data_IF_471029665186
#
_entry.id   IF_471029665186
#
_cell.length_a   1.000
_cell.length_b   1.000
_cell.length_c   1.000
_cell.angle_alpha   90.00
_cell.angle_beta   90.00
_cell.angle_gamma   90.00
#
_symmetry.space_group_name_H-M   'P 1'
#
loop_
_entity.id
_entity.type
_entity.pdbx_description
1 polymer ?
#
# COMPACT_ATOMS: atom_id res chain seq x y z
N UNK A 1 7.10 -19.18 -33.72
CA UNK A 1 8.20 -18.82 -33.32
C UNK A 1 7.71 -17.36 -31.97
N UNK A 2 8.16 -18.06 -30.50
CA UNK A 2 7.18 -17.36 -29.53
C UNK A 2 7.11 -16.37 -28.98
N UNK A 3 6.23 -15.79 -28.59
CA UNK A 3 5.98 -14.70 -27.62
C UNK A 3 6.74 -14.41 -26.31
N UNK A 4 7.69 -15.14 -26.13
CA UNK A 4 8.65 -15.12 -25.16
C UNK A 4 9.12 -13.07 -25.25
N UNK A 5 9.28 -12.53 -25.59
CA UNK A 5 9.70 -11.19 -25.81
C UNK A 5 9.09 -10.42 -25.23
N UNK A 6 7.18 -10.49 -25.41
CA UNK A 6 6.59 -9.81 -24.82
C UNK A 6 6.08 -10.24 -23.59
N UNK A 7 5.91 -11.43 -22.93
CA UNK A 7 5.98 -11.66 -21.72
C UNK A 7 7.38 -11.11 -20.66
N UNK A 8 8.00 -10.72 -21.07
CA UNK A 8 9.10 -10.54 -20.04
C UNK A 8 9.40 -9.35 -20.26
N UNK A 9 9.01 -8.27 -21.37
CA UNK A 9 8.73 -7.20 -21.15
C UNK A 9 7.28 -6.45 -20.49
N UNK A 10 6.09 -7.23 -20.47
CA UNK A 10 5.06 -7.41 -19.42
C UNK A 10 5.44 -7.49 -18.38
N UNK A 11 5.97 -8.80 -17.93
CA UNK A 11 6.67 -8.65 -16.65
C UNK A 11 7.77 -7.56 -15.73
N UNK A 12 8.25 -7.07 -17.04
CA UNK A 12 9.08 -5.78 -15.99
C UNK A 12 8.51 -4.61 -15.91
N UNK A 13 7.33 -4.22 -17.25
CA UNK A 13 6.27 -3.10 -17.32
C UNK A 13 5.15 -2.84 -15.57
N UNK A 14 4.98 -4.30 -15.18
CA UNK A 14 3.98 -4.64 -14.00
C UNK A 14 4.71 -4.77 -12.72
N UNK A 15 6.62 -4.64 -12.97
CA UNK A 15 6.75 -4.72 -11.21
C UNK A 15 7.29 -3.50 -11.35
N UNK A 16 8.06 -2.62 -12.01
CA UNK A 16 8.18 -1.21 -11.86
C UNK A 16 6.57 -0.26 -11.81
N UNK A 17 5.47 -0.80 -11.95
CA UNK A 17 4.21 -0.39 -11.85
C UNK A 17 4.37 -0.51 -10.25
N UNK A 18 4.06 -1.70 -9.62
CA UNK A 18 4.14 -2.10 -8.11
C UNK A 18 5.24 -1.37 -7.45
N UNK A 19 6.54 -1.37 -7.42
CA UNK A 19 7.37 -0.54 -6.98
C UNK A 19 7.22 1.15 -6.77
N UNK A 20 6.24 1.47 -7.85
CA UNK A 20 6.49 3.14 -7.41
C UNK A 20 4.83 3.10 -6.41
N UNK A 21 3.83 1.97 -6.77
CA UNK A 21 2.66 1.99 -6.06
C UNK A 21 3.16 1.83 -4.65
N UNK A 22 3.98 0.63 -4.33
CA UNK A 22 4.88 0.44 -2.85
C UNK A 22 5.48 1.63 -2.49
N UNK A 23 6.34 2.31 -2.82
CA UNK A 23 6.72 3.62 -2.30
C UNK A 23 6.28 4.68 -2.23
N UNK A 24 5.14 4.80 -2.89
CA UNK A 24 3.68 5.71 -2.42
C UNK A 24 3.19 5.38 -1.40
N UNK A 25 2.80 4.28 -1.36
CA UNK A 25 2.08 3.69 -0.07
C UNK A 25 2.69 3.74 1.22
N UNK A 26 4.04 2.98 0.94
CA UNK A 26 5.13 3.43 2.14
C UNK A 26 4.99 4.80 2.97
N UNK A 27 5.33 5.63 2.20
CA UNK A 27 5.59 7.10 2.53
C UNK A 27 3.82 7.64 3.37
N UNK A 28 2.92 6.81 3.09
CA UNK A 28 1.56 7.24 3.72
C UNK A 28 1.08 6.33 4.95
N UNK A 29 1.84 5.16 5.30
CA UNK A 29 2.10 4.22 6.91
C UNK A 29 0.93 3.35 6.16
N UNK A 30 0.92 3.15 4.92
CA UNK A 30 -0.27 2.16 4.38
C UNK A 30 0.77 0.91 4.77
N UNK A 31 0.27 -0.57 4.83
CA UNK A 31 0.82 -1.87 4.95
C UNK A 31 0.16 -2.38 4.03
N UNK A 32 1.04 -3.59 3.45
CA UNK A 32 0.21 -4.80 2.68
C UNK A 32 -1.09 -5.25 3.55
N UNK A 33 -1.84 -5.70 4.54
CA UNK A 33 -2.66 -5.77 5.04
C UNK A 33 -3.83 -4.50 4.75
N UNK A 34 -3.58 -2.93 5.14
CA UNK A 34 -3.82 -1.90 4.79
C UNK A 34 -4.96 -2.28 3.23
N UNK A 35 -4.04 -2.15 2.53
CA UNK A 35 -3.89 -2.45 0.93
C UNK A 35 -4.85 -3.38 0.47
N UNK A 36 -4.75 -4.67 0.85
CA UNK A 36 -5.94 -5.66 0.40
C UNK A 36 -7.00 -5.99 1.33
N UNK A 37 -6.93 -5.05 2.11
CA UNK A 37 -8.59 -4.41 2.73
C UNK A 37 -9.01 -3.31 1.44
N UNK A 38 -8.27 -2.53 1.29
CA UNK A 38 -8.92 -1.73 0.63
C UNK A 38 -9.71 -1.53 -0.38
N UNK A 39 -10.87 -1.27 -0.98
CA UNK A 39 -12.10 -1.43 -1.78
C UNK A 39 -11.20 -1.22 -2.80
N UNK A 40 -11.89 -1.50 -4.07
CA UNK A 40 -11.41 -1.66 -5.75
C UNK A 40 -11.39 0.01 -6.11
N UNK A 41 -12.02 0.41 -5.97
CA UNK A 41 -12.03 2.10 -6.48
C UNK A 41 -11.26 3.09 -5.50
N UNK A 42 -10.81 2.50 -4.81
CA UNK A 42 -9.91 3.16 -3.88
C UNK A 42 -8.35 2.77 -3.92
N UNK A 43 -8.22 1.46 -4.13
CA UNK A 43 -7.18 0.95 -4.87
C UNK A 43 -6.75 2.17 -6.50
N UNK A 44 -7.84 1.95 -7.04
CA UNK A 44 -7.43 2.54 -8.30
C UNK A 44 -7.39 4.09 -7.97
N UNK A 45 -7.70 4.61 -7.09
CA UNK A 45 -7.92 6.46 -6.40
C UNK A 45 -6.47 6.58 -5.77
N UNK A 46 -5.82 5.74 -5.21
CA UNK A 46 -4.08 5.59 -5.02
C UNK A 46 -3.30 5.61 -5.99
N UNK A 47 -3.87 4.67 -6.88
CA UNK A 47 -2.51 4.68 -8.38
C UNK A 47 -2.77 5.67 -8.93
N UNK A 48 -4.15 6.56 -8.96
CA UNK A 48 -3.88 7.64 -9.38
C UNK A 48 -3.04 9.07 -8.94
N UNK A 49 -3.04 9.15 -7.98
CA UNK A 49 -2.27 9.76 -6.73
C UNK A 49 -1.20 9.65 -6.85
N UNK A 50 -0.57 8.25 -7.02
CA UNK A 50 0.81 8.09 -7.22
C UNK A 50 1.20 8.15 -8.66
N UNK A 51 0.66 8.65 -9.04
CA UNK A 51 0.74 9.19 -10.98
C UNK A 51 1.39 7.98 -11.60
N UNK A 52 0.84 7.30 -11.36
CA UNK A 52 0.24 5.71 -11.58
C UNK A 52 -0.72 5.33 -12.67
N UNK A 53 -1.11 4.61 -14.03
CA UNK A 53 -2.02 4.07 -14.17
C UNK A 53 -2.58 2.77 -13.92
N UNK A 54 -3.80 2.74 -12.89
CA UNK A 54 -4.35 1.74 -12.29
C UNK A 54 -4.23 0.49 -13.02
N UNK A 55 -3.42 -0.52 -11.93
CA UNK A 55 -3.54 -2.05 -12.46
C UNK A 55 -4.88 -2.44 -12.65
N UNK A 56 -4.85 -3.19 -13.81
CA UNK A 56 -6.40 -3.71 -14.69
C UNK A 56 -6.67 -5.19 -13.73
N UNK A 57 -5.46 -5.44 -13.06
CA UNK A 57 -5.58 -7.37 -12.17
C UNK A 57 -5.07 -6.97 -11.28
N UNK A 58 -5.64 -7.61 -10.11
CA UNK A 58 -5.42 -8.36 -8.83
C UNK A 58 -3.58 -8.55 -8.51
N UNK A 59 -3.46 -8.95 -9.47
CA UNK A 59 -1.82 -9.54 -9.35
C UNK A 59 -0.93 -8.78 -9.23
N UNK A 60 -0.87 -7.42 -9.54
CA UNK A 60 0.19 -6.20 -9.75
C UNK A 60 -0.22 -5.85 -8.11
N UNK A 61 -1.74 -5.68 -7.68
CA UNK A 61 -1.88 -5.32 -6.52
C UNK A 61 -1.46 -6.14 -5.17
N UNK A 62 -1.29 -7.50 -5.70
CA UNK A 62 -0.58 -8.89 -4.50
C UNK A 62 0.67 -8.35 -4.25
N UNK A 63 1.41 -8.15 -5.70
CA UNK A 63 2.98 -7.32 -5.75
C UNK A 63 3.39 -6.59 -4.90
N UNK A 64 2.41 -5.61 -5.07
CA UNK A 64 2.38 -4.50 -4.00
C UNK A 64 2.50 -4.48 -2.58
N UNK A 65 1.39 -5.09 -2.30
CA UNK A 65 1.36 -5.65 -0.86
C UNK A 65 2.89 -6.48 -0.28
N UNK A 66 3.18 -7.53 -1.23
CA UNK A 66 4.26 -8.72 -0.95
C UNK A 66 5.20 -7.39 -0.75
N UNK A 67 5.75 -6.65 -1.60
CA UNK A 67 6.82 -5.48 -1.33
C UNK A 67 6.66 -4.84 -0.38
N UNK A 68 5.06 -4.03 -0.17
CA UNK A 68 5.21 -3.60 1.57
C UNK A 68 5.55 -4.57 2.56
N UNK A 69 5.13 -5.40 2.61
CA UNK A 69 5.71 -6.67 3.64
C UNK A 69 6.90 -6.51 3.69
N UNK A 70 7.86 -7.07 2.94
CA UNK A 70 9.24 -7.10 2.64
C UNK A 70 9.98 -6.07 3.48
N UNK A 71 9.23 -4.74 3.09
CA UNK A 71 9.57 -3.31 3.57
C UNK A 71 9.60 -3.14 4.72
N UNK A 72 8.56 -3.05 5.19
CA UNK A 72 8.44 -3.52 6.71
C UNK A 72 9.40 -4.30 7.63
N UNK A 73 9.76 -5.58 7.24
CA UNK A 73 10.48 -6.81 7.60
C UNK A 73 12.04 -6.18 7.78
N UNK A 74 11.74 -5.37 6.11
CA UNK A 74 13.47 -4.62 6.63
C UNK A 74 13.60 -3.57 7.08
N UNK A 75 12.38 -2.86 7.03
CA UNK A 75 12.69 -1.41 8.28
C UNK A 75 12.80 -1.69 9.57
N UNK A 76 12.24 -2.93 9.95
CA UNK A 76 11.99 -3.32 11.27
C UNK A 76 13.35 -4.02 11.77
N UNK A 77 14.39 -4.33 10.51
CA UNK A 77 15.71 -4.99 10.98
C UNK A 77 16.77 -3.43 10.67
N UNK A 78 16.34 -2.64 10.46
CA UNK A 78 17.30 -0.93 10.19
C UNK A 78 16.44 0.31 10.50
N UNK A 79 16.10 0.33 11.76
CA UNK A 79 15.35 1.36 12.17
C UNK A 79 16.38 2.37 12.19
N UNK A 80 17.01 2.64 12.20
CA UNK A 80 17.78 3.85 11.72
C UNK A 80 18.34 4.42 10.25
N UNK A 81 17.77 3.64 9.40
CA UNK A 81 17.81 3.80 7.98
C UNK A 81 17.18 4.75 7.38
N UNK A 82 17.91 6.03 7.31
CA UNK A 82 16.68 7.14 6.17
C UNK A 82 15.44 6.45 5.96
N UNK A 83 15.97 5.74 4.30
CA UNK A 83 14.44 4.67 3.76
C UNK A 83 13.60 4.42 4.29
N UNK A 84 14.22 3.78 5.69
CA UNK A 84 13.05 3.06 6.68
C UNK A 84 12.34 3.55 7.27
N UNK A 85 12.55 5.20 6.93
CA UNK A 85 11.22 6.00 7.75
C UNK A 85 10.30 6.14 6.54
N UNK A 86 9.58 6.40 7.52
CA UNK A 86 7.86 6.86 6.51
C UNK A 86 7.54 8.29 6.93
N UNK A 87 7.20 8.93 5.65
CA UNK A 87 6.85 10.30 5.23
C UNK A 87 5.38 10.13 5.94
N UNK A 88 4.75 11.23 5.63
CA UNK A 88 3.47 11.96 5.49
C UNK A 88 2.26 10.85 5.77
N UNK A 89 2.81 10.72 7.07
CA UNK A 89 1.29 9.69 7.87
C UNK A 89 0.51 10.18 8.05
N UNK A 90 0.09 11.38 8.27
CA UNK A 90 -1.09 12.42 8.53
C UNK A 90 -2.11 11.71 6.87
N UNK A 91 -1.75 11.59 5.71
CA UNK A 91 -2.22 11.16 4.64
C UNK A 91 -2.96 9.76 4.88
N UNK A 92 -2.70 8.81 5.68
CA UNK A 92 -3.35 7.69 6.08
C UNK A 92 -4.59 7.57 5.60
N UNK A 93 -4.88 8.54 6.83
CA UNK A 93 -6.40 8.71 6.75
C UNK A 93 -7.07 9.04 5.64
N UNK A 94 -6.99 9.12 4.38
CA UNK A 94 -7.22 9.22 3.32
C UNK A 94 -7.84 8.13 2.57
N UNK A 95 -7.39 7.08 3.04
CA UNK A 95 -7.06 5.88 1.95
C UNK A 95 -7.63 4.97 3.33
N UNK A 96 -6.94 4.82 4.30
CA UNK A 96 -7.92 4.10 5.41
C UNK A 96 -8.16 4.72 6.78
N UNK A 97 -9.80 4.38 6.58
CA UNK A 97 -10.34 5.05 7.89
C UNK A 97 -10.33 4.37 8.77
N UNK A 98 -9.69 4.90 10.31
CA UNK A 98 -10.12 4.20 11.21
C UNK A 98 -11.30 3.78 11.49
N UNK A 99 -11.60 2.87 12.38
CA UNK A 99 -12.95 2.53 12.91
C UNK A 99 -13.07 4.19 13.78
N UNK A 100 -14.34 4.48 13.61
CA UNK A 100 -15.04 5.17 14.35
C UNK A 100 -15.53 4.68 15.51
N UNK A 101 -15.28 5.44 16.58
CA UNK A 101 -16.02 4.91 17.90
C UNK A 101 -17.10 5.88 18.16
N UNK A 102 -18.29 4.99 18.36
CA UNK A 102 -19.61 5.84 18.55
C UNK A 102 -19.43 6.77 19.56
N UNK A 103 -20.21 7.85 19.78
CA UNK A 103 -19.92 8.84 20.78
C UNK A 103 -20.68 8.45 22.59
N UNK A 104 -20.75 6.84 22.19
CA UNK A 104 -21.83 6.62 23.09
C UNK A 104 -21.62 5.42 24.82
N UNK A 105 -20.14 5.24 24.36
CA UNK A 105 -19.63 4.30 25.62
C UNK A 105 -19.43 5.40 26.51
N UNK A 106 -20.01 5.67 27.74
CA UNK A 106 -20.41 6.10 28.83
C UNK A 106 -19.56 5.26 29.80
N UNK A 107 -18.09 5.20 30.06
CA UNK A 107 -17.47 4.66 30.97
C UNK A 107 -18.98 4.69 32.57
N UNK A 108 -19.81 3.68 32.32
CA UNK A 108 -20.16 3.02 34.02
C UNK A 108 -18.73 2.64 34.66
N UNK A 109 -18.27 4.18 34.87
CA UNK A 109 -17.21 3.91 36.75
C UNK A 109 -18.29 4.10 37.66
N UNK A 110 -18.69 2.68 37.94
CA UNK A 110 -19.44 2.23 39.45
C UNK A 110 -18.77 2.86 40.53
N UNK A 111 -19.44 2.78 41.12
CA UNK A 111 -18.73 3.86 43.29
C UNK A 111 -17.88 4.63 43.24
#
# INVERSE_FOLDING_TARGET
MTDYAHTDHAAKGRADKARRLAAYAWHRGITGADLRSLPPATRRKLARSAATNPPGTDETWHLVAELLDEKDAWAARHPNHPAAQRHNLDEKILWVKPPVKPWGERRTDSE
#
